data_IF_895531269665
#
_entry.id   IF_895531269665
#
_cell.length_a   1.000
_cell.length_b   1.000
_cell.length_c   1.000
_cell.angle_alpha   90.00
_cell.angle_beta   90.00
_cell.angle_gamma   90.00
#
_symmetry.space_group_name_H-M   'P 1'
#
loop_
_entity.id
_entity.type
_entity.pdbx_description
1 polymer ?
#
# COMPACT_ATOMS: atom_id res chain seq x y z
N UNK A 1 27.33 -7.58 -9.11
CA UNK A 1 25.89 -7.07 -8.71
C UNK A 1 26.30 -7.43 -7.18
N UNK A 2 26.08 -6.21 -5.84
CA UNK A 2 26.71 -6.51 -4.86
C UNK A 2 25.43 -7.26 -4.03
N UNK A 3 25.02 -8.01 -3.47
CA UNK A 3 23.96 -8.28 -2.06
C UNK A 3 24.41 -7.34 -1.02
N UNK A 4 23.17 -6.63 -0.48
CA UNK A 4 22.74 -5.72 0.77
C UNK A 4 22.04 -6.80 1.35
N UNK A 5 22.53 -6.32 3.05
CA UNK A 5 21.57 -6.53 4.16
C UNK A 5 19.94 -5.95 4.61
N UNK A 6 19.38 -6.47 5.48
CA UNK A 6 18.07 -5.34 5.22
C UNK A 6 18.37 -4.14 6.08
N UNK A 7 19.41 -4.08 6.63
CA UNK A 7 19.83 -2.51 6.89
C UNK A 7 20.13 -1.66 6.04
N UNK A 8 20.96 -2.19 4.87
CA UNK A 8 21.46 -1.34 3.62
C UNK A 8 20.26 -1.24 3.05
N UNK A 9 18.96 -2.00 2.65
CA UNK A 9 17.83 -1.61 2.19
C UNK A 9 16.88 -0.76 3.30
N UNK A 10 17.22 -0.84 4.00
CA UNK A 10 16.52 0.62 5.07
C UNK A 10 16.66 1.69 4.85
N UNK A 11 18.94 1.87 5.05
CA UNK A 11 18.82 3.84 4.18
C UNK A 11 18.68 3.73 2.89
N UNK A 12 18.42 2.91 1.76
CA UNK A 12 18.24 3.26 0.71
C UNK A 12 16.75 3.65 0.27
N UNK A 13 15.55 3.01 1.07
CA UNK A 13 14.47 3.21 1.41
C UNK A 13 14.06 4.69 1.99
N UNK A 14 14.80 5.15 2.89
CA UNK A 14 15.15 6.32 3.88
C UNK A 14 15.49 7.85 2.49
N UNK A 15 16.64 7.16 1.90
CA UNK A 15 16.92 8.17 0.96
C UNK A 15 15.89 8.45 -0.39
N UNK A 16 14.90 7.01 -0.48
CA UNK A 16 13.57 7.35 -1.49
C UNK A 16 12.79 8.25 -0.86
N UNK A 17 13.03 8.08 0.87
CA UNK A 17 11.54 9.12 1.48
C UNK A 17 12.32 10.21 1.52
N UNK A 18 13.37 10.63 1.98
CA UNK A 18 13.91 12.26 1.52
C UNK A 18 13.69 12.95 0.31
N UNK A 19 14.03 12.07 -0.78
CA UNK A 19 14.50 12.51 -1.82
C UNK A 19 12.51 12.78 -1.94
N UNK A 20 11.33 11.92 -1.41
CA UNK A 20 9.96 11.67 -1.95
C UNK A 20 9.48 13.62 -0.88
N UNK A 21 10.11 13.36 0.34
CA UNK A 21 9.37 14.47 0.84
C UNK A 21 10.07 15.98 0.32
N UNK A 22 11.55 16.18 0.26
CA UNK A 22 11.80 17.18 -0.51
C UNK A 22 10.99 17.87 -1.80
N UNK A 23 10.73 16.77 -2.74
CA UNK A 23 9.68 16.90 -3.84
C UNK A 23 8.60 17.49 -3.36
N UNK A 24 7.95 16.77 -2.81
CA UNK A 24 6.42 17.23 -2.11
C UNK A 24 6.42 18.32 -1.07
N UNK A 25 7.73 18.71 -0.50
CA UNK A 25 7.50 20.69 0.22
C UNK A 25 7.83 21.04 -0.91
N UNK A 26 9.14 21.22 -1.75
CA UNK A 26 9.13 22.39 -2.92
C UNK A 26 7.89 22.31 -4.12
N UNK A 27 6.64 21.34 -4.47
CA UNK A 27 5.84 21.50 -5.02
C UNK A 27 4.17 21.58 -4.34
N UNK A 28 4.58 22.01 -2.88
CA UNK A 28 3.29 21.65 -2.05
C UNK A 28 2.43 20.94 -2.44
N UNK A 29 3.07 19.47 -1.91
CA UNK A 29 2.08 18.10 -2.22
C UNK A 29 1.97 18.02 -0.78
N UNK A 30 0.91 17.39 -0.36
CA UNK A 30 1.16 17.07 0.95
C UNK A 30 0.77 15.56 1.07
N UNK A 31 2.01 15.25 2.36
CA UNK A 31 2.16 13.83 2.16
C UNK A 31 2.76 13.42 4.10
N UNK A 32 2.13 12.24 4.52
CA UNK A 32 2.69 12.02 5.58
C UNK A 32 2.32 10.43 5.72
N UNK A 33 3.44 10.42 6.85
CA UNK A 33 4.31 9.05 7.17
C UNK A 33 2.73 8.09 7.20
N UNK A 34 2.31 6.93 7.11
CA UNK A 34 1.47 5.59 6.99
C UNK A 34 2.26 4.53 7.62
N UNK A 35 1.14 4.12 8.35
CA UNK A 35 0.99 3.19 8.73
C UNK A 35 2.11 2.10 10.03
N UNK A 36 3.29 1.25 9.80
CA UNK A 36 4.24 0.94 10.32
C UNK A 36 5.25 1.81 10.26
N UNK A 37 5.16 2.60 9.63
CA UNK A 37 6.36 3.82 9.00
C UNK A 37 6.04 4.95 10.42
N UNK A 38 4.41 5.16 10.19
CA UNK A 38 4.27 6.54 10.88
C UNK A 38 4.68 5.98 12.75
N UNK A 39 4.34 4.50 13.21
CA UNK A 39 4.11 3.74 14.52
C UNK A 39 5.64 3.71 15.19
N UNK A 40 6.39 3.59 13.80
CA UNK A 40 8.15 3.36 13.86
C UNK A 40 8.27 5.01 14.53
N UNK A 41 8.42 5.83 14.03
CA UNK A 41 8.35 7.57 13.69
C UNK A 41 7.99 7.92 15.49
N UNK A 42 6.76 7.09 15.75
CA UNK A 42 6.40 7.80 17.33
C UNK A 42 7.15 6.98 18.44
N UNK A 43 7.22 5.53 18.02
CA UNK A 43 7.64 4.38 19.13
C UNK A 43 9.13 4.43 19.36
N UNK A 44 10.10 4.65 17.88
CA UNK A 44 11.48 3.90 17.48
C UNK A 44 11.99 5.10 17.38
N UNK A 45 11.81 6.33 16.72
CA UNK A 45 12.18 7.57 16.11
C UNK A 45 12.72 6.88 15.18
N UNK A 46 12.36 5.81 13.91
CA UNK A 46 12.81 5.03 12.72
C UNK A 46 12.30 3.62 12.87
N UNK A 47 12.72 3.07 12.32
CA UNK A 47 11.78 1.57 11.52
C UNK A 47 11.81 0.85 12.96
N UNK A 48 10.24 -0.03 13.11
CA UNK A 48 10.27 -0.58 13.88
C UNK A 48 10.93 -1.95 13.21
N UNK A 49 12.06 -2.59 14.55
CA UNK A 49 13.17 -3.80 14.70
C UNK A 49 12.92 -4.45 13.50
N UNK A 50 11.20 -5.14 13.15
CA UNK A 50 11.24 -6.38 12.47
C UNK A 50 10.36 -5.89 11.52
N UNK A 51 10.41 -4.55 10.73
CA UNK A 51 9.74 -3.86 10.16
C UNK A 51 10.70 -3.63 8.98
N UNK A 52 10.23 -3.84 7.11
CA UNK A 52 11.15 -3.73 6.32
C UNK A 52 10.65 -2.25 5.21
N UNK A 53 9.84 -1.47 5.52
CA UNK A 53 9.12 -1.22 4.27
C UNK A 53 8.76 0.43 4.64
N UNK A 54 8.48 1.59 3.84
CA UNK A 54 8.08 2.67 4.33
C UNK A 54 6.99 3.08 3.29
N UNK A 55 5.71 3.19 4.07
CA UNK A 55 4.29 3.70 4.13
C UNK A 55 4.01 5.34 4.07
N UNK A 56 4.17 5.69 3.18
CA UNK A 56 3.77 7.12 3.01
C UNK A 56 2.19 7.53 2.26
N UNK A 57 1.00 8.14 3.02
CA UNK A 57 -0.33 8.47 2.53
C UNK A 57 -0.45 10.13 1.77
N UNK A 58 -1.08 9.89 1.02
CA UNK A 58 -1.34 11.14 0.14
C UNK A 58 -2.55 11.29 -0.28
N UNK A 59 -3.38 12.95 0.00
CA UNK A 59 -4.68 13.34 -0.19
C UNK A 59 -4.74 12.74 -1.50
N UNK A 60 -5.94 12.12 -2.36
CA UNK A 60 -5.87 11.84 -3.91
C UNK A 60 -5.35 13.10 -4.63
N UNK A 61 -6.16 14.05 -4.42
CA UNK A 61 -6.08 15.02 -5.47
C UNK A 61 -4.28 15.49 -5.40
N UNK A 62 -3.47 15.29 -4.49
CA UNK A 62 -2.07 15.21 -4.03
C UNK A 62 -1.23 14.30 -4.89
N UNK A 63 -2.04 12.65 -4.56
CA UNK A 63 -1.48 11.67 -5.20
C UNK A 63 -1.74 11.99 -6.49
N UNK A 64 -2.55 12.09 -7.39
CA UNK A 64 -2.84 12.33 -8.63
C UNK A 64 -1.47 13.16 -9.11
N UNK A 65 -1.54 14.53 -8.60
CA UNK A 65 -0.51 15.46 -9.14
C UNK A 65 0.87 14.88 -8.91
N UNK A 66 1.07 14.26 -8.02
CA UNK A 66 2.14 13.55 -7.60
C UNK A 66 3.33 12.24 -8.77
N UNK A 67 1.98 11.50 -8.62
CA UNK A 67 2.24 10.95 -10.08
C UNK A 67 2.63 10.96 -11.40
N UNK A 68 2.08 12.17 -11.58
CA UNK A 68 2.16 13.00 -13.17
C UNK A 68 3.25 13.57 -12.64
N UNK A 69 4.38 14.29 -11.81
CA UNK A 69 5.17 15.25 -12.08
C UNK A 69 6.69 14.80 -11.57
N UNK A 70 6.62 13.74 -10.52
CA UNK A 70 7.56 13.21 -9.81
C UNK A 70 8.29 12.83 -10.76
N UNK A 71 8.50 12.04 -11.84
CA UNK A 71 9.18 11.69 -12.98
C UNK A 71 10.43 12.22 -13.78
N UNK A 72 9.20 13.86 -13.84
CA UNK A 72 10.61 14.82 -14.23
C UNK A 72 11.57 15.43 -13.37
N UNK A 73 11.66 14.83 -12.08
CA UNK A 73 12.66 15.88 -11.42
C UNK A 73 13.79 14.98 -11.41
N UNK A 74 13.75 13.58 -11.23
CA UNK A 74 14.93 12.78 -11.06
C UNK A 74 15.31 11.79 -12.04
N UNK A 75 16.29 11.22 -12.55
CA UNK A 75 16.44 10.15 -13.16
C UNK A 75 17.03 8.73 -12.29
N UNK A 76 17.17 8.92 -11.13
CA UNK A 76 17.20 8.11 -9.76
C UNK A 76 16.24 7.41 -9.85
N UNK A 77 15.55 8.11 -9.11
CA UNK A 77 13.42 7.49 -8.73
C UNK A 77 12.61 7.94 -9.36
N UNK A 78 11.85 6.88 -9.68
CA UNK A 78 10.75 6.86 -10.59
C UNK A 78 9.48 6.30 -9.82
N UNK A 79 8.65 7.26 -9.59
CA UNK A 79 7.24 6.64 -9.63
C UNK A 79 6.63 5.37 -10.70
N UNK A 80 5.86 4.63 -10.08
CA UNK A 80 5.06 3.94 -10.66
C UNK A 80 3.54 4.02 -10.87
N UNK A 81 2.71 3.75 -11.08
CA UNK A 81 0.92 3.89 -10.96
C UNK A 81 0.13 3.30 -12.23
N UNK A 82 -1.55 2.85 -11.64
CA UNK A 82 -2.18 2.89 -12.82
C UNK A 82 -2.14 3.76 -13.41
N UNK A 83 -1.90 4.76 -13.01
CA UNK A 83 -2.60 6.44 -13.44
C UNK A 83 -1.54 6.78 -15.06
N UNK A 84 -0.10 6.06 -15.00
CA UNK A 84 0.66 6.39 -15.72
C UNK A 84 0.97 5.02 -16.39
N UNK A 85 1.10 3.53 -15.93
CA UNK A 85 1.85 2.48 -16.62
C UNK A 85 0.66 1.47 -16.57
N UNK A 86 0.04 2.02 -17.53
CA UNK A 86 -1.62 0.52 -17.61
C UNK A 86 -1.23 -0.44 -17.37
N UNK A 87 0.16 -0.75 -17.63
CA UNK A 87 0.19 -2.88 -16.99
C UNK A 87 1.01 -3.22 -15.68
N UNK A 88 0.99 -1.91 -14.82
CA UNK A 88 1.14 -1.84 -13.42
C UNK A 88 0.02 -2.56 -12.42
N UNK A 89 0.36 -3.05 -11.62
CA UNK A 89 0.26 -4.65 -10.99
C UNK A 89 -0.64 -4.18 -9.65
N UNK A 90 -0.35 -3.25 -9.39
CA UNK A 90 -0.65 -2.65 -7.78
C UNK A 90 -2.17 -1.30 -7.44
N UNK A 91 -2.64 -1.84 -6.48
CA UNK A 91 -3.87 -0.53 -6.20
C UNK A 91 -3.03 0.52 -6.05
N UNK A 92 -2.04 0.98 -5.57
CA UNK A 92 -1.40 1.89 -4.85
C UNK A 92 -0.40 2.15 -5.90
N UNK A 93 0.47 3.42 -5.31
CA UNK A 93 1.68 3.80 -6.44
C UNK A 93 2.74 3.16 -5.55
N UNK A 94 3.93 3.01 -6.03
CA UNK A 94 5.58 2.51 -5.59
C UNK A 94 6.49 3.85 -6.13
N UNK A 95 7.39 4.26 -5.61
CA UNK A 95 8.56 5.15 -6.02
C UNK A 95 9.87 4.08 -5.86
N UNK A 96 10.23 4.04 -6.52
CA UNK A 96 11.42 2.88 -7.02
C UNK A 96 12.86 3.44 -7.17
N UNK A 97 14.01 2.68 -6.41
CA UNK A 97 15.46 3.24 -6.99
C UNK A 97 16.12 2.79 -8.29
N UNK A 98 15.89 2.83 -9.29
CA UNK A 98 16.65 1.81 -10.65
C UNK A 98 18.01 1.73 -10.26
N UNK A 99 18.56 2.16 -9.49
CA UNK A 99 19.99 1.67 -9.82
C UNK A 99 20.33 0.19 -8.66
N UNK A 100 18.99 0.00 -8.10
CA UNK A 100 18.51 -1.15 -7.30
C UNK A 100 18.27 -2.30 -7.75
N UNK A 101 18.25 -3.86 -7.39
CA UNK A 101 17.37 -4.48 -7.68
C UNK A 101 17.46 -5.86 -6.60
N UNK A 102 16.18 -5.77 -6.49
CA UNK A 102 15.38 -6.60 -5.47
C UNK A 102 14.73 -7.74 -5.79
N UNK A 103 15.06 -8.94 -5.21
CA UNK A 103 14.36 -10.57 -5.92
C UNK A 103 13.34 -10.83 -4.57
N UNK A 104 11.90 -11.10 -5.51
CA UNK A 104 10.94 -10.86 -4.77
C UNK A 104 10.37 -12.16 -4.79
N UNK A 105 10.26 -13.31 -3.81
CA UNK A 105 10.20 -14.83 -4.41
C UNK A 105 8.51 -14.89 -4.20
N UNK A 106 8.06 -14.17 -3.54
CA UNK A 106 6.84 -14.53 -3.36
C UNK A 106 5.51 -14.20 -4.26
N UNK A 107 6.09 -13.12 -4.69
CA UNK A 107 5.37 -12.57 -5.66
C UNK A 107 5.56 -12.78 -6.90
N UNK A 108 4.42 -12.55 -7.83
CA UNK A 108 4.88 -12.22 -9.61
C UNK A 108 5.47 -10.91 -9.76
N UNK A 109 5.97 -10.66 -9.58
CA UNK A 109 6.48 -8.83 -9.53
C UNK A 109 7.04 -8.83 -11.40
N UNK A 110 6.73 -8.39 -12.16
CA UNK A 110 7.55 -7.91 -13.49
C UNK A 110 8.80 -7.26 -13.06
N UNK A 111 9.82 -7.87 -14.04
CA UNK A 111 11.40 -7.12 -14.29
C UNK A 111 11.81 -5.98 -13.74
N UNK A 112 10.84 -5.46 -14.61
CA UNK A 112 10.74 -4.36 -14.08
C UNK A 112 10.75 -3.11 -13.35
N UNK A 113 10.39 -4.14 -12.03
CA UNK A 113 9.38 -3.31 -11.05
C UNK A 113 10.43 -4.28 -9.67
N UNK A 114 11.38 -4.60 -10.07
CA UNK A 114 12.43 -4.90 -9.02
C UNK A 114 13.51 -4.33 -8.64
N UNK A 115 13.07 -3.46 -7.98
CA UNK A 115 13.81 -2.55 -7.47
C UNK A 115 13.39 -2.05 -6.11
N UNK A 116 14.57 -1.71 -5.08
CA UNK A 116 13.74 -0.93 -3.59
C UNK A 116 12.72 0.21 -4.14
N UNK A 117 12.13 0.17 -3.13
CA UNK A 117 10.94 0.79 -3.28
C UNK A 117 9.98 1.43 -1.94
N UNK A 118 9.88 2.56 -2.17
CA UNK A 118 8.41 3.08 -1.09
C UNK A 118 7.13 3.07 -1.53
N UNK A 119 5.82 2.94 -0.69
CA UNK A 119 4.64 2.59 -0.60
C UNK A 119 3.80 3.91 -0.92
N UNK A 120 2.86 4.20 -2.01
CA UNK A 120 2.63 5.74 -1.86
C UNK A 120 0.74 5.02 -1.95
N UNK A 121 0.58 5.68 -0.81
CA UNK A 121 -1.07 5.18 -0.93
C UNK A 121 -2.27 6.67 -0.80
N UNK A 122 -2.88 6.51 -1.81
CA UNK A 122 -4.12 7.64 -1.62
C UNK A 122 -5.01 7.68 -0.87
N UNK A 123 -5.18 8.50 -0.04
CA UNK A 123 -5.91 9.07 1.10
C UNK A 123 -7.93 9.59 0.06
N UNK A 124 -8.80 8.50 0.32
CA UNK A 124 -9.75 9.11 -0.40
C UNK A 124 -10.75 9.63 0.69
N UNK A 125 -11.99 10.34 0.30
CA UNK A 125 -13.34 11.17 1.34
C UNK A 125 -13.92 10.17 1.39
N UNK A 126 -14.80 9.62 2.45
CA UNK A 126 -15.72 8.20 2.83
C UNK A 126 -17.33 9.55 2.78
N UNK A 127 -18.34 8.49 2.19
CA UNK A 127 -19.43 9.13 2.39
C UNK A 127 -19.98 9.41 3.65
N UNK A 128 -21.23 10.38 3.58
CA UNK A 128 -21.57 10.70 4.55
C UNK A 128 -22.66 9.31 5.50
N UNK A 129 -22.96 9.29 6.63
CA UNK A 129 -23.75 8.30 7.33
C UNK A 129 -23.25 7.03 7.38
N UNK A 130 -23.65 6.02 8.22
CA UNK A 130 -23.34 5.40 8.24
C UNK A 130 -23.49 3.98 7.62
N UNK A 131 -24.78 4.14 6.88
CA UNK A 131 -25.39 2.99 6.28
C UNK A 131 -24.35 3.11 4.67
N UNK A 132 -24.35 4.32 4.16
CA UNK A 132 -23.92 4.53 2.82
C UNK A 132 -22.03 4.45 2.75
N UNK A 133 -21.68 4.83 3.76
CA UNK A 133 -19.97 4.03 4.32
C UNK A 133 -20.09 2.74 4.29
N UNK A 134 -21.08 2.19 4.75
CA UNK A 134 -20.73 0.43 5.15
C UNK A 134 -21.03 -0.09 3.75
N UNK A 135 -21.64 0.21 3.37
CA UNK A 135 -22.24 0.37 1.59
C UNK A 135 -21.20 0.07 0.50
N UNK A 136 -20.51 1.54 0.89
CA UNK A 136 -19.41 1.45 0.06
C UNK A 136 -17.96 0.40 0.45
N UNK A 137 -18.04 0.67 1.79
CA UNK A 137 -16.00 -0.07 2.03
C UNK A 137 -16.56 -1.52 1.77
N UNK A 138 -18.21 -2.02 2.30
CA UNK A 138 -18.10 -3.67 1.81
C UNK A 138 -18.16 -3.82 -0.09
N UNK A 139 -18.44 -3.09 -0.99
CA UNK A 139 -17.95 -2.88 -1.99
C UNK A 139 -16.43 -2.70 -2.47
N UNK A 140 -16.00 -1.93 -1.83
CA UNK A 140 -14.88 -2.19 -1.93
C UNK A 140 -13.95 -3.15 -1.66
N UNK A 141 -14.52 -3.87 -0.18
CA UNK A 141 -13.80 -5.04 -0.16
C UNK A 141 -13.94 -6.23 -0.97
N UNK A 142 -15.21 -6.64 -1.56
CA UNK A 142 -15.74 -6.90 -2.78
C UNK A 142 -14.54 -6.81 -3.75
N UNK A 143 -14.34 -5.76 -4.47
CA UNK A 143 -13.60 -5.41 -5.56
C UNK A 143 -11.90 -6.02 -5.05
N UNK A 144 -11.49 -5.11 -4.07
CA UNK A 144 -10.18 -6.21 -3.42
C UNK A 144 -9.96 -7.25 -3.40
N UNK A 145 -10.85 -8.13 -2.84
CA UNK A 145 -11.02 -9.74 -2.89
C UNK A 145 -10.93 -10.31 -4.03
N UNK A 146 -11.76 -9.80 -5.39
CA UNK A 146 -11.42 -10.03 -6.38
C UNK A 146 -10.30 -9.78 -7.03
N UNK A 147 -9.95 -8.71 -6.79
CA UNK A 147 -8.53 -8.57 -6.88
C UNK A 147 -7.41 -8.97 -6.46
N UNK A 148 -7.33 -9.85 -5.30
CA UNK A 148 -6.67 -10.24 -4.37
C UNK A 148 -6.04 -11.37 -5.31
N UNK A 149 -7.80 -12.22 -5.47
CA UNK A 149 -7.97 -13.70 -6.57
C UNK A 149 -7.22 -13.48 -7.78
N UNK A 150 -7.52 -12.65 -8.19
CA UNK A 150 -6.86 -12.43 -9.85
C UNK A 150 -5.01 -12.54 -9.78
N UNK A 151 -4.65 -12.21 -8.87
CA UNK A 151 -2.99 -11.87 -8.54
C UNK A 151 -2.79 -12.88 -7.64
N UNK A 152 -3.22 -13.66 -7.22
CA UNK A 152 -2.71 -14.72 -5.96
C UNK A 152 -1.92 -15.78 -6.87
N UNK A 153 -0.47 -16.03 -6.15
CA UNK A 153 0.60 -17.08 -7.31
C UNK A 153 -0.51 -18.49 -6.24
N UNK A 154 -0.07 -19.63 -6.94
CA UNK A 154 0.16 -20.73 -6.25
C UNK A 154 1.15 -21.33 -5.29
N UNK A 155 1.06 -20.91 -4.14
CA UNK A 155 2.02 -20.85 -2.98
C UNK A 155 1.13 -22.18 -2.21
N UNK A 156 1.19 -23.30 -2.42
CA UNK A 156 0.43 -24.48 -1.22
C UNK A 156 0.97 -23.61 0.71
N UNK A 157 -0.12 -23.91 0.67
CA UNK A 157 0.31 -23.34 2.55
C UNK A 157 0.52 -24.65 2.89
N UNK A 158 2.09 -24.90 3.37
CA UNK A 158 2.61 -25.99 4.28
C UNK A 158 1.70 -26.20 5.30
N UNK A 159 1.52 -25.32 5.90
CA UNK A 159 -0.09 -25.16 7.03
C UNK A 159 -0.66 -26.24 7.13
N UNK A 160 -1.11 -27.04 6.05
CA UNK A 160 -2.08 -27.92 6.30
C UNK A 160 -1.49 -29.14 5.80
N UNK A 161 -0.08 -29.25 5.09
CA UNK A 161 0.44 -30.52 4.66
C UNK A 161 0.45 -31.55 6.16
N UNK A 162 1.69 -30.75 6.70
CA UNK A 162 1.35 -31.09 8.25
C UNK A 162 1.12 -31.14 9.38
N UNK A 163 -0.84 -31.38 9.02
CA UNK A 163 -1.37 -31.11 10.02
C UNK A 163 -1.74 -32.67 10.66
N UNK A 164 -1.79 -33.55 11.91
CA UNK A 164 -1.97 -34.62 12.28
C UNK A 164 -3.37 -34.73 11.78
N UNK A 165 -4.02 -35.59 11.78
CA UNK A 165 -5.49 -36.36 11.30
C UNK A 165 -6.30 -36.55 10.21
N UNK A 166 -6.73 -37.29 9.71
CA UNK A 166 -7.31 -37.66 8.63
C UNK A 166 -8.86 -36.50 7.80
N UNK A 167 -9.36 -36.31 9.11
CA UNK A 167 -10.38 -34.50 8.92
C UNK A 167 -9.78 -33.60 8.84
N UNK A 168 -8.52 -33.24 9.24
CA UNK A 168 -7.94 -31.81 9.23
C UNK A 168 -7.09 -32.05 7.86
N UNK A 169 -6.75 -32.91 7.12
CA UNK A 169 -6.13 -33.66 5.63
C UNK A 169 -7.09 -33.03 5.09
N UNK A 170 -8.47 -33.81 5.15
CA UNK A 170 -9.82 -33.84 4.50
C UNK A 170 -9.88 -32.49 4.23
N UNK A 171 -10.26 -31.41 5.67
CA UNK A 171 -10.69 -30.15 5.39
C UNK A 171 -9.70 -29.42 4.85
N UNK A 172 -8.39 -29.55 4.60
CA UNK A 172 -7.47 -28.85 4.43
C UNK A 172 -7.60 -28.87 2.55
N UNK A 173 -7.39 -30.11 2.09
CA UNK A 173 -8.02 -30.77 0.85
C UNK A 173 -9.34 -29.97 0.16
N UNK A 174 -9.91 -29.94 0.93
CA UNK A 174 -11.42 -28.86 0.54
C UNK A 174 -10.96 -27.90 0.18
N UNK A 175 -10.82 -27.17 1.44
CA UNK A 175 -10.28 -25.54 1.23
C UNK A 175 -9.22 -25.14 0.29
N UNK A 176 -8.22 -26.20 -0.34
CA UNK A 176 -7.38 -26.04 -1.36
C UNK A 176 -7.90 -26.31 -2.45
N UNK A 177 -8.49 -26.67 -2.64
CA UNK A 177 -9.58 -27.01 -4.29
C UNK A 177 -10.93 -26.38 -4.41
N UNK A 178 -11.17 -25.74 -3.19
CA UNK A 178 -11.82 -24.26 -3.32
C UNK A 178 -11.66 -22.99 -3.68
N UNK A 179 -10.51 -22.94 -3.27
CA UNK A 179 -9.31 -22.56 -3.55
C UNK A 179 -8.64 -22.07 -4.82
N UNK A 180 -8.62 -23.28 -5.32
CA UNK A 180 -8.09 -23.52 -6.90
C UNK A 180 -9.14 -23.18 -7.78
N UNK A 181 -10.44 -23.51 -7.33
CA UNK A 181 -11.48 -23.37 -8.41
C UNK A 181 -11.59 -21.71 -8.51
N UNK A 182 -11.66 -20.83 -7.38
CA UNK A 182 -11.76 -19.42 -6.49
C UNK A 182 -11.02 -18.83 -7.93
N UNK A 183 -9.39 -19.72 -7.85
CA UNK A 183 -7.84 -18.88 -8.26
C UNK A 183 -8.58 -18.96 -10.15
N UNK A 184 -8.52 -19.80 -10.18
CA UNK A 184 -9.04 -20.42 -11.50
C UNK A 184 -10.32 -19.70 -12.62
N UNK A 185 -11.23 -19.25 -11.57
CA UNK A 185 -12.17 -17.77 -12.04
C UNK A 185 -11.83 -16.85 -11.98
N UNK A 186 -11.29 -16.36 -11.05
CA UNK A 186 -10.67 -15.13 -10.68
C UNK A 186 -9.58 -14.55 -11.78
N UNK A 187 -8.72 -15.51 -12.17
CA UNK A 187 -7.62 -15.22 -12.96
C UNK A 187 -8.28 -15.08 -14.70
N UNK A 188 -9.75 -14.92 -14.78
CA UNK A 188 -10.24 -15.23 -16.27
C UNK A 188 -10.84 -13.36 -15.88
N UNK A 189 -10.54 -12.55 -14.58
CA UNK A 189 -10.46 -11.21 -14.90
C UNK A 189 -9.33 -10.67 -14.98
N UNK A 190 -9.32 -9.80 -15.60
CA UNK A 190 -7.97 -8.66 -16.16
C UNK A 190 -7.60 -7.67 -15.27
N UNK A 191 -6.49 -8.19 -14.28
CA UNK A 191 -6.33 -7.43 -13.10
C UNK A 191 -6.20 -5.97 -13.23
N UNK A 192 -6.07 -5.26 -14.41
CA UNK A 192 -5.50 -4.25 -14.29
C UNK A 192 -6.89 -3.38 -14.04
N UNK A 193 -7.85 -3.82 -14.92
CA UNK A 193 -9.51 -3.74 -14.92
C UNK A 193 -10.00 -3.15 -13.72
N UNK A 194 -9.70 -4.30 -12.53
CA UNK A 194 -10.13 -4.35 -11.16
C UNK A 194 -9.03 -3.24 -10.24
N UNK A 195 -7.77 -2.94 -10.62
CA UNK A 195 -7.42 -2.12 -9.84
C UNK A 195 -7.78 -0.67 -10.76
N UNK A 196 -8.16 -0.47 -11.77
CA UNK A 196 -8.71 0.54 -12.22
C UNK A 196 -10.44 0.98 -11.42
N UNK A 197 -11.02 0.08 -11.47
CA UNK A 197 -12.74 -0.48 -10.48
C UNK A 197 -12.04 0.06 -9.25
N UNK A 198 -11.26 -0.33 -8.31
CA UNK A 198 -10.69 -0.15 -7.39
C UNK A 198 -11.00 1.36 -6.73
N UNK A 199 -9.64 1.75 -7.75
CA UNK A 199 -9.08 3.01 -7.31
C UNK A 199 -10.45 4.40 -7.79
N UNK A 200 -11.33 3.62 -8.90
CA UNK A 200 -13.03 4.84 -9.33
C UNK A 200 -13.41 4.35 -7.79
N UNK A 201 -13.79 3.34 -7.54
CA UNK A 201 -14.70 3.11 -6.10
C UNK A 201 -13.93 4.23 -5.07
N UNK A 202 -13.15 3.72 -4.83
CA UNK A 202 -12.08 4.52 -3.30
C UNK A 202 -11.95 6.55 -3.75
N UNK A 203 -11.58 6.87 -4.71
CA UNK A 203 -12.13 8.23 -5.29
C UNK A 203 -13.26 8.87 -5.63
N UNK A 204 -14.83 7.78 -5.11
CA UNK A 204 -15.52 8.49 -6.03
C UNK A 204 -16.07 9.70 -4.51
N UNK A 205 -15.91 10.16 -3.40
CA UNK A 205 -15.70 10.72 -2.76
C UNK A 205 -14.55 11.78 -2.41
N UNK A 206 -14.37 13.19 -2.39
CA UNK A 206 -13.75 13.65 -2.95
C UNK A 206 -12.97 14.12 -1.26
N UNK A 207 -11.30 13.59 -1.45
CA UNK A 207 -10.61 13.71 0.00
C UNK A 207 -11.27 15.65 0.47
N UNK A 208 -10.74 16.43 0.00
CA UNK A 208 -11.23 17.65 0.62
C UNK A 208 -12.49 18.54 0.50
N UNK A 209 -13.70 17.55 0.54
CA UNK A 209 -15.32 18.12 0.85
C UNK A 209 -15.70 16.85 2.31
N UNK A 210 -14.86 15.91 2.31
CA UNK A 210 -15.15 14.75 3.05
C UNK A 210 -14.89 14.85 4.68
N UNK A 211 -16.00 14.83 5.66
CA UNK A 211 -16.14 14.79 7.20
C UNK A 211 -14.95 13.62 7.66
N UNK A 212 -15.14 12.58 6.92
CA UNK A 212 -13.82 11.16 7.32
C UNK A 212 -13.45 11.10 5.78
N UNK A 213 -11.78 10.53 5.87
CA UNK A 213 -11.00 10.05 4.86
C UNK A 213 -10.23 8.88 5.44
N UNK A 214 -10.13 8.09 4.25
CA UNK A 214 -9.39 6.59 4.93
C UNK A 214 -8.34 5.98 3.63
N UNK A 215 -7.41 4.94 3.95
CA UNK A 215 -6.90 4.47 2.66
C UNK A 215 -7.95 3.36 1.87
N UNK A 216 -8.15 3.18 1.12
CA UNK A 216 -9.54 2.73 1.13
C UNK A 216 -8.58 1.77 -0.55
N UNK A 217 -7.80 1.79 -1.11
CA UNK A 217 -7.47 0.87 -2.53
C UNK A 217 -6.63 -0.26 -1.76
N UNK A 218 -6.05 -0.72 -0.42
CA UNK A 218 -5.50 -1.65 -0.38
C UNK A 218 -5.63 -2.55 0.93
N UNK A 219 -7.07 -2.17 1.77
CA UNK A 219 -7.60 -2.66 2.10
C UNK A 219 -8.96 -1.55 2.29
N UNK A 220 -10.43 -2.04 3.08
CA UNK A 220 -11.91 -1.54 3.01
C UNK A 220 -12.28 -1.64 4.57
N UNK A 221 -11.23 -0.91 4.96
CA UNK A 221 -11.59 -0.66 6.75
C UNK A 221 -12.53 0.47 7.32
N UNK A 222 -12.65 0.48 8.45
CA UNK A 222 -13.26 2.06 8.35
C UNK A 222 -12.98 2.04 9.50
N UNK A 223 -12.09 2.65 9.63
CA UNK A 223 -10.39 3.79 10.65
C UNK A 223 -11.74 5.23 11.37
N UNK A 224 -12.65 5.65 10.61
CA UNK A 224 -13.56 7.04 11.38
C UNK A 224 -12.20 8.12 11.42
N UNK A 225 -10.95 7.90 10.84
CA UNK A 225 -10.62 9.41 10.84
C UNK A 225 -11.10 10.44 9.79
N UNK A 226 -10.71 11.78 10.98
CA UNK A 226 -11.19 12.66 10.37
C UNK A 226 -10.23 13.76 9.50
N UNK A 227 -10.91 13.98 8.47
CA UNK A 227 -9.93 14.78 7.61
C UNK A 227 -9.18 16.30 8.17
N UNK A 228 -9.85 16.49 9.52
CA UNK A 228 -9.36 17.64 10.21
C UNK A 228 -7.76 17.29 10.49
N UNK A 229 -7.88 16.19 10.96
CA UNK A 229 -6.67 15.25 11.84
C UNK A 229 -5.25 15.59 11.02
N UNK A 230 -5.45 15.13 9.74
CA UNK A 230 -4.44 15.67 8.65
C UNK A 230 -4.26 17.29 7.88
N UNK A 231 -5.03 18.20 8.35
CA UNK A 231 -4.51 19.44 8.30
C UNK A 231 -3.42 19.90 8.90
N UNK A 232 -4.02 19.19 10.09
CA UNK A 232 -2.80 19.64 11.73
C UNK A 232 -2.21 18.69 11.74
N UNK A 233 -1.61 17.80 10.76
CA UNK A 233 -0.55 17.46 10.72
C UNK A 233 0.81 17.62 11.60
N UNK A 234 1.43 16.45 12.28
CA UNK A 234 3.25 17.06 13.01
C UNK A 234 3.88 16.28 12.64
N UNK A 235 4.97 17.29 12.52
CA UNK A 235 6.44 16.87 12.62
C UNK A 235 6.67 15.85 13.48
N UNK A 236 7.30 14.39 12.57
CA UNK A 236 7.93 13.16 13.43
C UNK A 236 9.34 13.14 13.19
N UNK A 237 10.20 12.73 14.05
CA UNK A 237 11.29 12.26 14.00
C UNK A 237 11.11 10.83 13.26
N UNK A 238 11.60 10.68 11.73
CA UNK A 238 12.38 9.23 11.49
C UNK A 238 13.74 9.01 11.20
N UNK A 239 14.31 8.21 11.94
CA UNK A 239 16.11 8.35 11.36
C UNK A 239 16.34 9.44 11.76
N UNK A 240 17.16 10.34 10.33
CA UNK A 240 18.04 11.33 10.70
C UNK A 240 17.11 12.22 10.19
N UNK A 241 16.12 12.40 9.47
CA UNK A 241 14.93 12.85 9.39
C UNK A 241 13.84 13.14 9.68
N UNK A 242 13.39 14.54 9.62
CA UNK A 242 11.66 14.94 10.01
C UNK A 242 10.68 14.55 8.94
N UNK A 243 9.93 14.48 9.31
CA UNK A 243 8.68 13.89 8.49
C UNK A 243 7.23 14.06 8.23
N UNK A 244 6.56 14.97 8.03
CA UNK A 244 4.72 15.24 8.73
C UNK A 244 4.18 13.48 8.46
N UNK A 245 2.96 13.72 9.40
CA UNK A 245 2.49 12.88 10.28
C UNK A 245 1.36 12.90 11.03
N UNK A 246 0.32 12.00 10.47
CA UNK A 246 -1.21 11.84 11.52
C UNK A 246 -0.86 11.04 12.71
N UNK A 247 -1.01 11.32 13.93
CA UNK A 247 -0.98 10.31 14.96
C UNK A 247 -1.62 9.28 14.63
N UNK A 248 -3.02 9.71 14.69
CA UNK A 248 -4.46 8.49 14.52
C UNK A 248 -4.45 7.42 13.22
N UNK A 249 -3.41 7.83 12.61
CA UNK A 249 -2.97 6.74 11.75
C UNK A 249 -1.99 5.49 11.84
N UNK A 250 -1.68 5.57 13.09
CA UNK A 250 -1.23 4.36 13.49
C UNK A 250 -1.70 3.31 13.71
N UNK A 251 -1.86 2.18 12.61
CA UNK A 251 -2.46 0.88 12.72
C UNK A 251 -1.82 -0.37 13.98
N UNK A 252 -3.57 -0.52 15.06
CA UNK A 252 -2.67 -1.18 15.98
C UNK A 252 -2.22 -2.45 15.82
N UNK A 253 -0.83 -2.72 15.69
CA UNK A 253 -0.10 -4.22 15.30
C UNK A 253 -0.98 -4.75 16.64
N UNK A 254 -1.08 -6.42 15.94
CA UNK A 254 -1.56 -7.40 17.17
C UNK A 254 -0.34 -8.24 17.92
N UNK A 255 1.01 -7.23 17.49
CA UNK A 255 1.98 -7.98 17.87
C UNK A 255 2.51 -7.00 19.12
N UNK A 256 1.88 -5.71 19.57
CA UNK A 256 2.30 -4.81 20.23
C UNK A 256 1.73 -5.05 21.52
#
# INVERSE_FOLDING_TARGET
MKVICTDEMKHIQLDILKNVAKFCDENRIRYYLGFGTMLGAVRHKGFIPWDDDIDILMPRPDYLRFVKVFNKSNDRYEVKSIEIDEAYWNTFAKVFDLQTYMEEPRITVPEKYRCINIDIFPLDGMPKGNLRKKIHLKFQEFLITLYRGSNFNYTVSRKYVDSKGKLAKLKGWLRTGMKFIAITVFHILPTQLLIRHINKNAAKYAFDTAEYVDEAVCDALDRNIKREDFIHADEYVFEDGVFKGCLLYTSPSPRD
#
